data_IF_945909128199
#
_entry.id   IF_945909128199
#
_cell.length_a   1.000
_cell.length_b   1.000
_cell.length_c   1.000
_cell.angle_alpha   90.00
_cell.angle_beta   90.00
_cell.angle_gamma   90.00
#
_symmetry.space_group_name_H-M   'P 1'
#
loop_
_entity.id
_entity.type
_entity.pdbx_description
1 polymer ?
#
# COMPACT_ATOMS: atom_id res chain seq x y z
N UNK A 1 -18.44 25.31 18.28
CA UNK A 1 -17.24 24.42 17.42
C UNK A 1 -17.68 22.90 17.15
N UNK A 2 -16.89 22.15 15.97
CA UNK A 2 -17.23 20.72 15.19
C UNK A 2 -16.83 20.05 16.43
N UNK A 3 -18.00 19.16 17.22
CA UNK A 3 -17.73 18.02 18.16
C UNK A 3 -15.98 17.07 17.10
N UNK A 4 -15.14 16.81 18.43
CA UNK A 4 -14.52 16.21 18.14
C UNK A 4 -14.32 14.63 18.20
N UNK A 5 -14.79 14.22 16.60
CA UNK A 5 -15.27 12.90 16.25
C UNK A 5 -14.80 12.05 17.15
N UNK A 6 -15.05 10.74 17.04
CA UNK A 6 -14.60 9.51 18.85
C UNK A 6 -14.00 8.73 17.31
N UNK A 7 -12.49 8.91 17.96
CA UNK A 7 -11.59 8.28 17.28
C UNK A 7 -11.50 6.62 16.91
N UNK A 8 -11.29 6.04 16.25
CA UNK A 8 -11.83 4.56 15.95
C UNK A 8 -10.55 4.02 15.85
N UNK A 9 -10.02 3.41 17.33
CA UNK A 9 -8.76 2.38 17.77
C UNK A 9 -8.64 1.45 16.83
N UNK A 10 -9.53 0.79 16.62
CA UNK A 10 -9.23 -0.45 15.73
C UNK A 10 -8.71 0.02 13.98
N UNK A 11 -9.11 0.83 13.43
CA UNK A 11 -8.74 1.25 12.78
C UNK A 11 -7.21 1.79 12.60
N UNK A 12 -6.45 1.87 13.74
CA UNK A 12 -5.32 2.33 14.26
C UNK A 12 -4.37 0.59 14.49
N UNK A 13 -5.02 -0.40 15.04
CA UNK A 13 -4.54 -1.45 15.77
C UNK A 13 -4.65 -2.64 14.24
N UNK A 14 -5.91 -2.61 13.16
CA UNK A 14 -5.22 -2.91 12.04
C UNK A 14 -4.39 -2.85 11.17
N UNK A 15 -4.41 -1.45 11.10
CA UNK A 15 -3.63 -1.09 10.45
C UNK A 15 -2.30 -1.34 11.16
N UNK A 16 -1.65 -0.82 12.37
CA UNK A 16 -0.44 -1.34 12.56
C UNK A 16 -0.06 -2.91 12.42
N UNK A 17 -0.79 -3.64 12.66
CA UNK A 17 -0.75 -5.39 12.27
C UNK A 17 -0.63 -5.56 11.11
N UNK A 18 -1.20 -4.77 10.10
CA UNK A 18 -0.66 -5.41 8.45
C UNK A 18 0.82 -4.83 8.15
N UNK A 19 1.29 -3.61 9.29
CA UNK A 19 2.53 -2.83 8.81
C UNK A 19 3.42 -3.87 9.60
N UNK A 20 3.35 -4.42 10.64
CA UNK A 20 4.14 -5.57 11.33
C UNK A 20 4.33 -6.71 10.56
N UNK A 21 3.20 -7.09 10.04
CA UNK A 21 3.30 -8.31 8.74
C UNK A 21 4.04 -8.32 7.66
N UNK A 22 4.32 -6.57 7.09
CA UNK A 22 5.29 -5.85 5.97
C UNK A 22 6.48 -6.39 6.74
N UNK A 23 6.65 -5.97 7.73
CA UNK A 23 8.19 -6.08 8.78
C UNK A 23 8.58 -7.33 8.38
N UNK A 24 7.60 -8.15 9.19
CA UNK A 24 7.93 -9.40 9.35
C UNK A 24 8.26 -10.35 8.03
N UNK A 25 7.72 -10.32 7.10
CA UNK A 25 8.06 -10.41 5.54
C UNK A 25 9.11 -9.95 4.97
N UNK A 26 9.23 -8.82 5.00
CA UNK A 26 11.26 -8.12 4.65
C UNK A 26 12.11 -8.70 5.38
N UNK A 27 11.83 -8.67 6.75
CA UNK A 27 13.01 -9.28 7.65
C UNK A 27 13.64 -10.35 7.17
N UNK A 28 12.47 -12.01 6.81
CA UNK A 28 13.29 -13.03 6.09
C UNK A 28 13.63 -12.73 4.56
N UNK A 29 13.23 -11.55 4.09
CA UNK A 29 13.94 -11.76 2.70
C UNK A 29 15.02 -10.98 3.28
N UNK A 30 15.32 -10.10 3.89
CA UNK A 30 16.64 -10.09 4.24
C UNK A 30 17.71 -11.06 4.85
N UNK A 31 17.62 -11.84 5.62
CA UNK A 31 17.60 -12.82 6.05
C UNK A 31 18.44 -13.77 4.57
N UNK A 32 17.77 -13.96 3.65
CA UNK A 32 18.45 -14.45 2.61
C UNK A 32 19.30 -13.30 2.00
N UNK A 33 18.41 -12.22 1.54
CA UNK A 33 19.52 -11.19 0.54
C UNK A 33 20.96 -10.35 1.37
N UNK A 34 21.00 -10.21 2.93
CA UNK A 34 21.85 -9.76 3.60
C UNK A 34 22.39 -10.94 4.32
N UNK A 35 21.85 -12.01 5.22
CA UNK A 35 22.89 -12.93 5.66
C UNK A 35 23.53 -13.83 4.36
N UNK A 36 22.47 -14.34 3.47
CA UNK A 36 22.96 -15.08 2.99
C UNK A 36 22.47 -16.91 2.92
N UNK A 37 21.26 -16.70 4.03
CA UNK A 37 20.51 -17.76 4.43
C UNK A 37 19.16 -18.30 3.50
N UNK A 38 19.19 -19.40 3.12
CA UNK A 38 18.29 -19.91 2.06
C UNK A 38 17.15 -19.98 2.72
N UNK A 39 17.20 -20.50 3.95
CA UNK A 39 15.89 -20.60 4.59
C UNK A 39 15.28 -19.58 4.34
N UNK A 40 15.89 -18.15 4.79
CA UNK A 40 14.81 -16.66 4.66
C UNK A 40 14.50 -16.76 3.53
N UNK A 41 14.61 -17.24 2.43
CA UNK A 41 13.80 -17.36 1.13
C UNK A 41 12.26 -18.07 1.34
N UNK A 42 12.56 -19.54 1.82
CA UNK A 42 11.70 -20.26 2.00
C UNK A 42 10.50 -19.79 2.73
N UNK A 43 10.78 -19.10 4.14
CA UNK A 43 9.62 -18.11 4.86
C UNK A 43 9.14 -16.97 3.90
N UNK A 44 9.95 -16.70 3.14
CA UNK A 44 9.63 -15.30 2.60
C UNK A 44 8.38 -15.68 0.82
N UNK A 45 8.90 -16.64 0.55
CA UNK A 45 7.74 -17.47 -0.46
C UNK A 45 6.58 -17.84 -0.21
N UNK A 46 6.62 -18.27 1.28
CA UNK A 46 5.58 -19.31 2.33
C UNK A 46 4.69 -17.88 1.91
N UNK A 47 5.04 -16.60 2.65
CA UNK A 47 4.35 -15.93 3.40
C UNK A 47 3.82 -14.88 2.12
N UNK A 48 4.32 -14.86 1.13
CA UNK A 48 4.10 -14.42 0.21
C UNK A 48 2.45 -14.63 -0.70
N UNK A 49 2.42 -15.65 -0.28
CA UNK A 49 0.73 -16.55 -0.62
C UNK A 49 -0.25 -15.51 0.30
N UNK A 50 0.00 -15.60 1.92
CA UNK A 50 -1.12 -14.66 2.29
C UNK A 50 -0.72 -13.15 2.33
N UNK A 51 0.61 -12.40 2.03
CA UNK A 51 0.81 -10.94 1.91
C UNK A 51 -0.20 -10.51 1.06
N UNK A 52 -1.03 -10.85 -0.06
CA UNK A 52 -2.00 -10.39 -0.51
C UNK A 52 -3.07 -9.86 0.44
N UNK A 53 -3.18 -10.57 1.67
CA UNK A 53 -4.12 -10.14 2.57
C UNK A 53 -3.67 -8.93 3.06
N UNK A 54 -2.91 -8.66 3.70
CA UNK A 54 -2.20 -7.36 4.16
C UNK A 54 -2.38 -6.01 3.73
N UNK A 55 -1.62 -6.35 2.89
CA UNK A 55 -1.62 -4.79 1.65
C UNK A 55 -3.11 -4.56 1.15
N UNK A 56 -3.88 -5.75 0.54
CA UNK A 56 -5.27 -5.53 0.50
C UNK A 56 -6.36 -4.38 2.03
N UNK A 57 -5.84 -5.33 3.02
CA UNK A 57 -6.51 -4.42 3.87
C UNK A 57 -6.12 -2.72 4.43
N UNK A 58 -4.48 -2.95 3.96
CA UNK A 58 -4.22 -1.22 4.30
C UNK A 58 -4.50 -0.75 3.07
N UNK A 59 -4.90 -0.79 1.68
CA UNK A 59 -5.31 -0.39 1.08
C UNK A 59 -6.72 0.61 1.56
N UNK A 60 -7.55 -0.92 1.63
CA UNK A 60 -9.20 -0.65 2.46
C UNK A 60 -8.79 0.29 3.06
N UNK A 61 -8.10 0.11 4.61
CA UNK A 61 -8.40 0.96 5.55
C UNK A 61 -7.50 2.41 5.17
N UNK A 62 -6.78 2.59 4.11
CA UNK A 62 -6.27 4.02 3.71
C UNK A 62 -7.06 4.77 3.07
N UNK A 63 -8.00 3.79 2.56
CA UNK A 63 -9.89 4.43 1.92
C UNK A 63 -10.87 4.77 2.92
N UNK A 64 -10.64 3.95 3.94
CA UNK A 64 -12.16 3.97 5.06
C UNK A 64 -11.52 5.76 5.19
N UNK A 65 -9.96 5.93 5.74
CA UNK A 65 -9.23 6.91 6.53
C UNK A 65 -9.42 8.26 5.87
N UNK A 66 -8.91 7.99 4.43
CA UNK A 66 -9.20 9.25 3.66
C UNK A 66 -10.87 9.81 3.68
N UNK A 67 -11.91 9.36 4.23
CA UNK A 67 -13.13 10.09 3.92
C UNK A 67 -12.92 10.32 5.41
N UNK A 68 -12.65 9.92 6.20
CA UNK A 68 -12.46 10.71 7.54
C UNK A 68 -11.70 11.74 7.92
N UNK A 69 -10.55 11.98 7.01
CA UNK A 69 -9.62 12.77 7.02
C UNK A 69 -10.14 14.24 6.40
N UNK A 70 -9.70 15.43 7.09
CA UNK A 70 -10.52 16.92 6.92
C UNK A 70 -9.32 16.81 5.45
N UNK A 71 -8.35 16.78 5.13
CA UNK A 71 -7.35 17.21 4.23
C UNK A 71 -6.92 16.00 3.96
N UNK A 72 -7.59 15.22 2.94
CA UNK A 72 -6.82 14.38 1.77
C UNK A 72 -5.84 14.48 0.95
N UNK A 73 -6.38 15.52 -0.16
CA UNK A 73 -5.28 15.69 -1.03
C UNK A 73 -3.57 16.30 -0.39
N UNK A 74 -3.87 17.12 0.98
CA UNK A 74 -2.12 17.14 1.40
C UNK A 74 -1.65 15.89 2.05
N UNK A 75 -2.46 14.81 2.63
CA UNK A 75 -1.79 13.69 2.96
C UNK A 75 -1.39 12.89 1.77
N UNK A 76 -2.19 13.20 1.01
CA UNK A 76 -1.33 12.32 -0.87
C UNK A 76 -0.37 12.85 -0.77
N UNK A 77 -0.65 14.19 -0.99
CA UNK A 77 1.00 14.84 -1.15
C UNK A 77 1.86 14.54 -0.78
N UNK A 78 1.95 14.49 0.94
CA UNK A 78 3.04 14.05 1.71
C UNK A 78 3.36 12.75 1.53
N UNK A 79 2.26 11.94 1.27
CA UNK A 79 2.80 10.48 1.11
C UNK A 79 3.82 10.37 -0.25
N UNK A 80 3.39 10.92 -1.48
CA UNK A 80 3.42 10.91 -2.69
C UNK A 80 4.85 11.44 -2.50
N UNK A 81 5.52 12.64 -1.08
CA UNK A 81 6.86 12.63 -1.81
C UNK A 81 7.73 12.33 -1.08
N UNK A 82 7.33 11.51 0.12
CA UNK A 82 7.80 10.35 0.93
C UNK A 82 8.53 9.17 -0.27
N UNK A 83 7.72 8.67 -0.72
CA UNK A 83 7.51 7.99 -2.06
C UNK A 83 8.67 8.00 -3.38
N UNK A 84 8.79 9.59 -3.76
CA UNK A 84 10.00 10.13 -4.13
C UNK A 84 11.28 9.96 -3.60
N UNK A 85 10.91 10.10 -2.19
CA UNK A 85 12.02 10.02 -1.41
C UNK A 85 12.83 8.60 -1.80
N UNK A 86 11.91 7.66 -1.30
CA UNK A 86 12.04 6.11 -1.53
C UNK A 86 12.96 5.98 -3.08
N UNK A 87 12.05 6.16 -4.02
CA UNK A 87 12.50 6.31 -5.56
C UNK A 87 14.12 7.03 -5.47
N UNK A 88 14.16 8.00 -5.07
CA UNK A 88 15.46 8.23 -5.45
C UNK A 88 16.64 7.94 -4.23
N UNK A 89 16.13 7.54 -3.22
CA UNK A 89 17.19 6.50 -2.55
C UNK A 89 17.15 5.20 -3.20
N UNK A 90 16.46 4.38 -3.53
CA UNK A 90 16.49 3.40 -3.87
C UNK A 90 16.69 3.00 -5.69
N UNK A 91 16.90 4.11 -6.45
CA UNK A 91 16.75 3.72 -7.83
C UNK A 91 17.69 4.69 -8.15
N UNK A 92 18.41 5.56 -7.79
CA UNK A 92 19.43 6.52 -7.66
C UNK A 92 20.84 6.22 -7.54
N UNK A 93 20.62 7.02 -5.23
CA UNK A 93 21.55 7.03 -4.56
C UNK A 93 22.24 5.22 -4.33
N UNK A 94 21.42 4.25 -4.44
CA UNK A 94 21.70 2.58 -3.89
C UNK A 94 22.39 2.45 -5.34
N UNK A 95 22.00 2.42 -6.87
CA UNK A 95 23.20 2.00 -7.88
C UNK A 95 24.31 2.73 -7.78
N UNK A 96 24.36 4.33 -7.59
CA UNK A 96 25.63 4.77 -7.60
C UNK A 96 26.58 3.69 -6.35
N UNK A 97 25.97 3.63 -5.37
CA UNK A 97 26.90 2.91 -4.15
C UNK A 97 26.81 1.24 -4.85
N UNK A 98 26.64 0.73 -5.62
CA UNK A 98 26.89 -0.24 -6.32
C UNK A 98 25.52 -1.12 -5.96
N UNK A 99 24.66 -0.93 -5.22
CA UNK A 99 23.38 -1.73 -5.00
C UNK A 99 22.57 -1.61 -6.38
N UNK A 100 22.42 -3.04 -6.79
CA UNK A 100 21.24 -3.05 -7.95
C UNK A 100 20.52 -3.89 -7.86
N UNK A 101 18.97 -3.81 -7.99
CA UNK A 101 17.78 -4.94 -8.13
C UNK A 101 17.51 -4.56 -7.52
N UNK A 102 17.39 -3.55 -6.26
CA UNK A 102 16.33 -2.68 -5.16
C UNK A 102 15.68 -1.74 -5.54
N UNK A 103 15.56 -1.23 -7.17
CA UNK A 103 15.15 -0.08 -6.80
C UNK A 103 13.35 0.12 -6.96
N UNK A 104 13.02 0.92 -6.39
CA UNK A 104 11.73 1.04 -6.45
C UNK A 104 11.42 2.25 -7.66
N UNK A 105 10.37 2.21 -8.47
CA UNK A 105 9.91 3.19 -9.19
C UNK A 105 8.55 3.64 -9.23
N UNK A 106 7.45 2.60 -8.58
CA UNK A 106 6.33 2.86 -8.30
C UNK A 106 5.54 1.92 -7.58
N UNK A 107 5.68 1.86 -6.17
CA UNK A 107 5.80 1.14 -4.65
C UNK A 107 4.54 1.61 -4.39
N UNK A 108 4.15 1.01 -3.13
CA UNK A 108 2.59 1.03 -2.96
C UNK A 108 2.24 2.34 -2.22
N UNK A 109 3.28 3.08 -1.53
CA UNK A 109 3.23 4.82 -1.29
C UNK A 109 3.03 5.68 -2.34
N UNK A 110 3.30 5.28 -3.30
CA UNK A 110 2.96 5.70 -4.79
C UNK A 110 1.65 5.94 -5.50
N UNK A 111 0.96 5.04 -5.13
CA UNK A 111 -0.51 4.24 -5.40
C UNK A 111 -1.20 4.94 -4.50
N UNK A 112 -1.11 4.38 -3.21
CA UNK A 112 -1.34 5.07 -2.27
C UNK A 112 -1.43 6.65 -2.06
N UNK A 113 -0.47 7.52 -2.12
CA UNK A 113 -0.66 8.72 -2.12
C UNK A 113 -1.27 9.38 -3.28
N UNK A 114 -1.23 9.17 -4.96
CA UNK A 114 -2.00 9.36 -6.14
C UNK A 114 -3.73 8.77 -5.65
N UNK A 115 -3.84 7.59 -5.02
CA UNK A 115 -5.10 7.23 -4.59
C UNK A 115 -6.17 8.31 -3.60
N UNK A 116 -5.24 8.66 -2.99
CA UNK A 116 -5.36 9.78 -1.48
C UNK A 116 -5.93 11.29 -2.53
N UNK A 117 -5.10 11.76 -3.60
CA UNK A 117 -4.87 12.73 -4.01
C UNK A 117 -6.47 13.33 -5.42
N UNK A 118 -6.78 11.66 -5.91
CA UNK A 118 -7.59 11.54 -6.73
C UNK A 118 -9.41 11.61 -5.99
N UNK A 119 -8.96 10.96 -5.27
CA UNK A 119 -10.12 10.91 -3.84
C UNK A 119 -10.77 11.99 -2.80
N UNK A 120 -9.34 12.68 -2.69
CA UNK A 120 -9.43 14.22 -2.47
C UNK A 120 -10.43 14.83 -3.03
N UNK A 121 -9.91 14.98 -4.46
CA UNK A 121 -10.53 15.90 -5.58
C UNK A 121 -11.53 15.12 -6.13
N UNK A 122 -12.07 14.07 -5.55
CA UNK A 122 -13.16 13.60 -6.11
C UNK A 122 -14.74 13.34 -4.96
N UNK A 123 -14.12 13.98 -3.65
CA UNK A 123 -14.64 13.80 -2.49
C UNK A 123 -16.14 14.03 -2.51
N UNK A 124 -16.73 15.46 -2.75
CA UNK A 124 -17.52 15.90 -3.29
C UNK A 124 -18.54 14.94 -4.01
N UNK A 125 -18.18 14.21 -4.95
CA UNK A 125 -19.06 13.67 -5.86
C UNK A 125 -19.35 11.99 -5.09
N UNK A 126 -18.14 11.89 -4.26
CA UNK A 126 -18.62 10.71 -3.50
C UNK A 126 -19.24 10.61 -2.12
N UNK A 127 -19.72 11.83 -1.84
CA UNK A 127 -20.70 12.43 -0.84
C UNK A 127 -22.31 11.82 -1.26
N UNK A 128 -22.09 12.30 -2.47
CA UNK A 128 -23.53 12.24 -3.40
C UNK A 128 -23.95 10.84 -3.82
N UNK A 129 -22.78 9.93 -3.80
CA UNK A 129 -23.69 8.38 -4.36
C UNK A 129 -23.47 8.01 -2.62
N UNK A 130 -24.51 7.05 -3.22
CA UNK A 130 -25.14 5.77 -2.17
C UNK A 130 -23.59 4.76 -2.20
N UNK A 131 -23.38 4.94 -0.57
CA UNK A 131 -21.94 3.85 -0.37
C UNK A 131 -21.76 2.83 -0.78
N UNK A 132 -23.44 2.14 -0.40
CA UNK A 132 -23.54 0.44 -0.88
C UNK A 132 -23.21 0.53 -2.40
N UNK A 133 -23.71 1.16 -3.39
CA UNK A 133 -23.86 0.99 -4.82
C UNK A 133 -22.56 1.81 -5.06
N UNK A 134 -21.75 2.65 -4.60
CA UNK A 134 -20.24 3.16 -4.86
C UNK A 134 -19.16 1.89 -4.12
N UNK A 135 -19.56 1.49 -3.16
CA UNK A 135 -18.66 0.21 -2.55
C UNK A 135 -18.64 -0.83 -3.63
N UNK A 136 -19.70 -1.72 -3.99
CA UNK A 136 -20.41 -2.43 -5.10
C UNK A 136 -19.37 -2.27 -6.24
N UNK A 137 -19.84 -1.49 -6.77
CA UNK A 137 -19.26 -0.89 -8.14
C UNK A 137 -17.96 -0.56 -8.04
N UNK A 138 -16.94 0.02 -7.02
CA UNK A 138 -15.81 -0.17 -7.05
C UNK A 138 -15.15 -1.42 -7.06
N UNK A 139 -15.87 -2.48 -6.32
CA UNK A 139 -15.58 -3.91 -6.56
C UNK A 139 -15.28 -4.82 -7.25
N UNK A 140 -16.76 -4.25 -8.20
CA UNK A 140 -16.99 -4.66 -9.50
C UNK A 140 -15.59 -4.60 -10.68
N UNK A 141 -15.55 -2.95 -10.38
CA UNK A 141 -14.76 -2.45 -11.60
C UNK A 141 -12.76 -2.96 -10.89
N UNK A 142 -12.43 -3.53 -9.80
CA UNK A 142 -11.47 -3.67 -9.19
C UNK A 142 -11.33 -5.30 -9.97
N UNK A 143 -12.39 -6.06 -9.85
CA UNK A 143 -12.31 -7.17 -10.02
C UNK A 143 -12.20 -7.47 -11.52
N UNK A 144 -12.79 -6.56 -12.29
CA UNK A 144 -13.20 -6.43 -13.73
C UNK A 144 -11.81 -6.18 -14.77
N UNK A 145 -10.69 -5.26 -13.94
CA UNK A 145 -9.60 -4.55 -14.09
C UNK A 145 -8.44 -5.57 -13.57
N UNK A 146 -8.70 -6.69 -12.89
CA UNK A 146 -7.59 -7.00 -12.12
C UNK A 146 -6.43 -7.34 -13.20
N UNK A 147 -6.51 -7.85 -13.93
CA UNK A 147 -5.40 -8.50 -14.76
C UNK A 147 -4.94 -7.30 -15.56
N UNK A 148 -5.11 -6.15 -15.55
CA UNK A 148 -4.42 -4.73 -16.66
C UNK A 148 -3.34 -5.09 -16.91
N UNK A 149 -2.58 -5.42 -15.55
CA UNK A 149 -0.81 -5.58 -15.84
C UNK A 149 -0.27 -6.41 -16.86
N UNK A 150 -0.88 -7.96 -16.74
CA UNK A 150 -0.90 -8.92 -17.65
C UNK A 150 -1.93 -8.93 -19.01
N UNK A 151 -1.90 -7.67 -19.14
CA UNK A 151 -2.33 -7.57 -20.84
C UNK A 151 -4.43 -7.89 -20.39
N UNK A 152 -4.90 -8.43 -19.74
CA UNK A 152 -6.18 -9.05 -19.67
C UNK A 152 -6.88 -8.87 -18.91
N UNK A 153 -8.25 -8.51 -19.47
CA UNK A 153 -9.37 -7.91 -18.26
C UNK A 153 -10.76 -8.85 -17.90
N UNK A 154 -12.00 -8.36 -17.22
CA UNK A 154 -13.17 -9.16 -17.57
C UNK A 154 -12.58 -10.82 -16.92
N UNK A 155 -11.39 -11.13 -16.37
CA UNK A 155 -11.25 -12.45 -16.06
C UNK A 155 -10.50 -12.94 -16.79
N UNK A 156 -9.86 -12.56 -17.69
CA UNK A 156 -9.27 -12.83 -18.76
C UNK A 156 -9.84 -12.45 -20.35
N UNK A 157 -10.89 -12.78 -20.26
CA UNK A 157 -11.94 -12.83 -21.68
C UNK A 157 -11.42 -11.80 -22.34
N UNK A 158 -11.03 -10.35 -22.03
CA UNK A 158 -10.88 -9.29 -23.15
C UNK A 158 -9.28 -9.24 -23.26
N UNK A 159 -8.48 -9.34 -23.95
CA UNK A 159 -7.19 -8.83 -24.35
C UNK A 159 -7.16 -7.81 -24.60
N UNK A 160 -5.92 -6.66 -23.96
CA UNK A 160 -6.19 -5.31 -24.33
C UNK A 160 -4.62 -5.18 -25.53
N UNK A 161 -4.98 -4.16 -26.12
CA UNK A 161 -3.69 -4.26 -27.30
C UNK A 161 -1.98 -4.14 -26.84
N UNK A 162 -1.36 -4.72 -27.43
CA UNK A 162 -0.10 -4.50 -27.03
C UNK A 162 0.91 -3.66 -27.49
N UNK A 163 0.37 -2.28 -27.80
CA UNK A 163 0.81 -1.32 -28.11
C UNK A 163 0.70 -0.47 -26.88
N UNK A 164 0.10 -0.65 -25.60
CA UNK A 164 -0.58 -0.36 -24.50
C UNK A 164 0.59 -0.86 -23.41
N UNK A 165 1.60 -1.69 -23.97
CA UNK A 165 2.62 -2.19 -22.86
C UNK A 165 4.22 -2.59 -23.55
N UNK A 166 4.21 -1.21 -24.68
CA UNK A 166 5.45 -0.82 -25.24
C UNK A 166 7.05 -0.54 -24.72
N UNK A 167 5.94 0.73 -23.61
CA UNK A 167 6.74 1.54 -23.39
C UNK A 167 6.49 1.70 -21.35
N UNK A 168 7.35 1.83 -20.54
CA UNK A 168 7.22 1.83 -19.32
C UNK A 168 7.05 3.57 -18.26
N UNK A 169 6.69 4.23 -19.41
CA UNK A 169 5.96 5.56 -18.69
C UNK A 169 4.73 5.43 -18.35
N UNK A 170 3.68 4.51 -18.69
CA UNK A 170 2.29 4.37 -18.59
C UNK A 170 2.70 2.86 -17.45
N UNK A 171 3.86 2.71 -16.69
CA UNK A 171 3.85 1.65 -15.27
C UNK A 171 3.02 2.04 -14.17
N UNK A 172 3.06 3.73 -14.38
CA UNK A 172 1.80 3.97 -12.76
C UNK A 172 0.48 3.59 -12.92
N UNK A 173 0.21 3.64 -14.37
CA UNK A 173 -1.56 3.10 -14.73
C UNK A 173 -1.13 1.50 -14.84
N UNK A 174 -0.45 0.60 -14.56
CA UNK A 174 -0.60 -0.70 -14.80
C UNK A 174 -0.04 -1.54 -16.46
N UNK A 175 0.61 -0.26 -17.25
CA UNK A 175 0.74 -0.55 -18.67
C UNK A 175 2.69 -0.59 -18.51
N UNK A 176 3.01 -1.79 -18.99
CA UNK A 176 4.60 -1.70 -18.66
C UNK A 176 5.20 -2.88 -19.64
N UNK A 177 6.33 -2.93 -19.91
CA UNK A 177 6.76 -4.23 -21.24
C UNK A 177 7.64 -5.13 -20.49
N UNK A 178 8.20 -6.15 -20.31
CA UNK A 178 9.24 -7.41 -19.79
C UNK A 178 10.34 -6.78 -19.01
N UNK A 179 10.40 -5.95 -19.78
CA UNK A 179 12.08 -5.27 -18.78
C UNK A 179 11.85 -4.39 -17.80
N UNK A 180 10.54 -4.05 -17.58
CA UNK A 180 10.11 -3.05 -16.26
C UNK A 180 10.53 -4.33 -15.28
N UNK A 181 11.31 -3.66 -14.00
CA UNK A 181 11.48 -4.08 -12.80
C UNK A 181 11.09 -3.10 -11.25
N UNK A 182 10.76 -3.41 -10.70
CA UNK A 182 10.90 -2.59 -9.75
C UNK A 182 10.52 -3.53 -7.92
N UNK A 183 11.21 -3.38 -7.23
CA UNK A 183 11.63 -4.19 -5.91
C UNK A 183 9.92 -3.68 -4.92
N UNK A 184 9.21 -2.86 -5.18
CA UNK A 184 7.82 -2.96 -4.82
C UNK A 184 7.22 -2.18 -5.93
N UNK A 185 6.29 -2.65 -6.31
CA UNK A 185 5.41 -2.27 -7.92
C UNK A 185 3.68 -2.37 -7.14
N UNK A 186 3.22 -1.02 -7.41
CA UNK A 186 1.58 -0.88 -7.00
C UNK A 186 1.10 0.05 -8.01
N UNK A 187 0.81 -0.60 -9.11
CA UNK A 187 0.03 0.45 -9.89
C UNK A 187 -1.33 1.12 -9.53
N UNK A 188 -1.89 1.94 -10.27
CA UNK A 188 -3.28 2.70 -9.88
C UNK A 188 -4.28 1.88 -10.51
N UNK A 189 -4.00 0.72 -11.95
CA UNK A 189 -5.45 0.23 -11.71
C UNK A 189 -4.66 -1.02 -11.42
N UNK A 190 -5.47 -2.09 -10.69
CA UNK A 190 -7.00 -2.00 -10.05
C UNK A 190 -6.98 -1.06 -8.93
N UNK A 191 -6.05 -0.74 -8.51
CA UNK A 191 -5.71 -0.64 -6.89
C UNK A 191 -6.75 0.33 -6.06
N UNK A 192 -6.48 1.27 -7.48
CA UNK A 192 -7.46 2.79 -7.11
C UNK A 192 -9.13 2.53 -6.59
N UNK A 193 -9.63 1.25 -7.34
CA UNK A 193 -11.16 1.07 -7.04
C UNK A 193 -11.09 0.13 -5.62
N UNK A 194 -10.36 -1.12 -5.10
CA UNK A 194 -10.06 -1.31 -3.96
C UNK A 194 -9.52 -0.06 -2.77
N UNK A 195 -9.46 0.63 -2.92
CA UNK A 195 -9.34 2.11 -2.47
C UNK A 195 -10.18 2.69 -2.23
N UNK A 196 -11.27 2.58 -3.22
CA UNK A 196 -12.71 3.38 -3.41
C UNK A 196 -13.49 2.81 -2.65
N UNK A 197 -13.08 1.31 -2.56
CA UNK A 197 -14.35 0.52 -1.68
C UNK A 197 -14.46 1.08 -0.37
N UNK A 198 -12.74 0.85 0.34
CA UNK A 198 -12.48 1.45 1.18
C UNK A 198 -13.07 3.15 1.51
N UNK A 199 -12.95 4.00 1.05
CA UNK A 199 -13.47 5.40 1.24
C UNK A 199 -15.02 5.40 1.24
N UNK A 200 -16.07 4.49 0.17
CA UNK A 200 -17.29 4.22 -0.14
C UNK A 200 -17.53 3.56 1.41
N UNK A 201 -16.96 2.39 2.37
CA UNK A 201 -17.62 2.06 3.86
C UNK A 201 -16.84 3.00 4.62
N UNK A 202 -15.98 3.48 4.07
CA UNK A 202 -15.79 4.67 5.63
C UNK A 202 -16.62 6.07 5.60
N UNK A 203 -17.73 5.63 5.02
CA UNK A 203 -18.61 6.45 5.12
C UNK A 203 -19.25 6.51 6.66
N UNK A 204 -20.04 4.44 6.68
CA UNK A 204 -20.16 4.23 8.08
C UNK A 204 -19.14 4.35 9.46
N UNK A 205 -17.99 4.95 9.23
CA UNK A 205 -17.06 5.56 10.12
C UNK A 205 -17.27 7.12 9.97
N UNK A 206 -17.19 7.65 9.32
CA UNK A 206 -17.36 9.25 8.71
C UNK A 206 -18.92 9.28 9.87
N UNK A 207 -20.31 8.73 9.95
CA UNK A 207 -21.13 8.70 10.41
C UNK A 207 -21.47 8.32 11.77
N UNK A 208 -20.24 7.85 12.51
CA UNK A 208 -20.31 7.31 13.66
C UNK A 208 -21.01 5.64 13.97
N UNK A 209 -21.53 5.15 12.81
CA UNK A 209 -22.03 3.89 12.56
C UNK A 209 -21.58 2.67 13.21
N UNK A 210 -20.28 2.65 13.52
CA UNK A 210 -19.84 1.60 13.68
C UNK A 210 -19.73 0.40 14.94
N UNK A 211 -19.70 -0.64 15.11
CA UNK A 211 -19.69 -1.09 16.35
C UNK A 211 -18.76 -0.69 17.60
N UNK A 212 -19.80 -0.47 18.81
CA UNK A 212 -18.94 0.11 20.14
C UNK A 212 -16.84 -0.59 20.30
N UNK A 213 -17.07 -1.71 20.28
CA UNK A 213 -16.02 -2.53 20.26
C UNK A 213 -14.94 -1.96 19.31
N UNK A 214 -15.26 -1.25 18.25
CA UNK A 214 -13.95 -0.48 17.39
C UNK A 214 -13.61 0.86 17.95
N UNK A 215 -14.18 1.47 18.63
CA UNK A 215 -13.84 2.63 19.23
C UNK A 215 -12.70 2.41 20.75
N UNK A 216 -12.81 1.32 21.57
CA UNK A 216 -12.52 0.68 22.49
C UNK A 216 -10.87 0.60 22.24
N UNK A 217 -9.51 0.73 22.38
CA UNK A 217 -8.53 0.51 22.25
C UNK A 217 -7.87 -0.88 22.71
N UNK A 218 -7.61 -2.02 22.06
CA UNK A 218 -7.48 -3.26 22.42
C UNK A 218 -6.18 -3.37 22.63
N UNK A 219 -5.17 -2.67 21.84
CA UNK A 219 -3.95 -2.96 21.92
C UNK A 219 -3.05 -1.69 22.22
N UNK A 220 -2.43 -1.31 22.57
CA UNK A 220 -1.57 -0.13 23.33
C UNK A 220 -0.64 0.09 21.86
N UNK A 221 0.29 -0.94 21.85
CA UNK A 221 1.51 -1.37 20.72
C UNK A 221 0.92 -1.26 19.26
N UNK A 222 0.01 -2.07 19.10
CA UNK A 222 -0.78 -1.74 17.61
C UNK A 222 -1.28 -1.02 17.02
N UNK A 223 -1.58 -0.42 18.22
CA UNK A 223 -2.52 1.19 17.99
C UNK A 223 -1.13 2.26 17.64
N UNK A 224 -0.37 2.25 18.43
CA UNK A 224 0.80 3.25 18.51
C UNK A 224 1.61 3.03 17.16
N UNK A 225 1.35 1.91 16.56
CA UNK A 225 2.29 1.29 15.32
C UNK A 225 1.38 2.09 14.16
N UNK A 226 -0.26 1.76 14.02
CA UNK A 226 -0.69 2.46 12.96
C UNK A 226 -0.81 3.74 12.94
N UNK A 227 -0.84 4.17 14.27
CA UNK A 227 -0.86 5.73 13.81
C UNK A 227 0.31 6.68 13.27
N UNK A 228 1.61 6.09 13.82
CA UNK A 228 2.76 6.18 13.02
C UNK A 228 2.95 5.54 11.60
N UNK A 229 2.25 5.09 11.27
CA UNK A 229 2.00 3.66 10.01
C UNK A 229 3.52 4.59 9.06
N UNK A 230 3.01 5.62 8.24
CA UNK A 230 3.85 6.12 7.41
C UNK A 230 5.25 5.96 7.71
N UNK A 231 5.65 6.40 9.32
CA UNK A 231 7.21 6.66 9.83
C UNK A 231 7.84 5.28 9.73
N UNK A 232 6.84 4.30 10.44
CA UNK A 232 7.32 3.35 10.93
C UNK A 232 7.51 2.71 9.15
N UNK A 233 6.59 2.47 8.13
CA UNK A 233 6.87 1.75 7.24
C UNK A 233 8.11 2.40 6.04
N UNK A 234 8.54 4.03 6.63
CA UNK A 234 9.62 4.73 6.12
C UNK A 234 10.53 3.87 6.93
N UNK A 235 10.47 3.99 8.31
CA UNK A 235 12.12 3.11 8.96
C UNK A 235 11.90 1.62 8.54
N UNK A 236 11.27 0.90 8.35
CA UNK A 236 11.57 -0.41 8.63
C UNK A 236 12.58 -1.10 7.85
N UNK A 237 12.74 -0.94 6.61
CA UNK A 237 13.77 -1.19 5.54
C UNK A 237 15.04 -0.79 5.51
N UNK A 238 15.15 0.67 6.14
CA UNK A 238 16.54 0.69 6.35
C UNK A 238 17.33 0.25 7.89
N UNK A 239 16.52 0.11 8.44
CA UNK A 239 16.17 -0.69 9.90
C UNK A 239 16.90 -1.83 9.86
N UNK A 240 15.73 -2.93 9.25
CA UNK A 240 15.85 -3.77 9.01
C UNK A 240 17.66 -4.40 8.53
N UNK A 241 17.86 -3.72 7.15
CA UNK A 241 19.08 -3.60 6.70
C UNK A 241 20.58 -3.42 7.62
N UNK A 242 20.50 -2.50 8.05
CA UNK A 242 21.23 -1.96 9.49
C UNK A 242 21.67 -3.35 10.24
N UNK A 243 20.43 -3.89 11.00
CA UNK A 243 20.10 -4.66 11.81
C UNK A 243 20.97 -5.83 11.32
N UNK A 244 20.35 -6.29 10.09
CA UNK A 244 21.12 -7.51 9.00
C UNK A 244 22.24 -7.74 8.73
N UNK A 245 23.05 -6.58 8.52
CA UNK A 245 24.18 -6.27 8.36
C UNK A 245 25.24 -6.42 9.29
N UNK A 246 24.34 -5.66 10.42
CA UNK A 246 25.22 -5.92 11.76
C UNK A 246 25.63 -7.53 12.20
N UNK A 247 24.61 -8.24 11.93
CA UNK A 247 24.29 -9.61 12.18
C UNK A 247 25.37 -10.38 11.57
N UNK A 248 25.03 -10.47 10.21
CA UNK A 248 26.45 -10.87 9.20
C UNK A 248 27.47 -10.34 9.86
N UNK A 249 27.74 -9.13 10.08
CA UNK A 249 29.33 -9.18 10.60
C UNK A 249 29.74 -9.79 11.80
N UNK A 250 28.48 -10.39 12.58
CA UNK A 250 29.20 -10.59 13.45
C UNK A 250 29.35 -12.18 13.58
N UNK A 251 28.31 -12.81 12.08
CA UNK A 251 28.41 -14.35 12.47
C UNK A 251 29.73 -14.80 11.36
N UNK A 252 30.12 -13.76 10.33
CA UNK A 252 31.12 -14.29 9.81
C UNK A 252 32.35 -14.28 10.57
#
# INVERSE_FOLDING_TARGET
MPEKRKRIHMLDEIRGFAIICMIFHHAFLDVGDVIGLEWGYEIFDALCTVQPIFWTIFIVISGMCSRLSRNTVKRGIIVLVCAGIITLATAVIMPLLGFVGAEIYFGILHCLGTCMVITGLLMPLFKKIDFRIGAAVSLILFLFVYGIEGGKICFGLISLPESWYQFNILAPLGFHNASFHSADYFSILPWIFMFFFGAFIGKIAADEKLPEPMYKQHSKFLSFVGKNSLWVYLAHQPILYAVMFIIAILTI
#
